data_IF_447936963500
#
_entry.id   IF_447936963500
#
_cell.length_a   1.000
_cell.length_b   1.000
_cell.length_c   1.000
_cell.angle_alpha   90.00
_cell.angle_beta   90.00
_cell.angle_gamma   90.00
#
_symmetry.space_group_name_H-M   'P 1'
#
loop_
_entity.id
_entity.type
_entity.pdbx_description
1 polymer ?
#
# COMPACT_ATOMS: atom_id res chain seq x y z
N UNK A 1 -15.05 0.74 -25.30
CA UNK A 1 -14.67 -0.02 -24.10
C UNK A 1 -15.82 -0.19 -23.36
N UNK A 2 -16.00 -1.54 -23.26
CA UNK A 2 -17.00 -2.51 -21.84
C UNK A 2 -16.66 -2.11 -20.66
N UNK A 3 -17.22 -1.56 -19.93
CA UNK A 3 -17.23 -1.03 -18.45
C UNK A 3 -17.16 -1.81 -17.74
N UNK A 4 -15.95 -2.52 -17.87
CA UNK A 4 -15.25 -3.96 -17.09
C UNK A 4 -16.20 -4.24 -15.28
N UNK A 5 -16.52 -5.22 -14.95
CA UNK A 5 -17.21 -5.22 -13.99
C UNK A 5 -15.88 -4.89 -12.93
N UNK A 6 -15.99 -3.95 -12.01
CA UNK A 6 -14.97 -3.50 -10.84
C UNK A 6 -15.07 -5.00 -9.48
N UNK A 7 -15.21 -6.35 -9.85
CA UNK A 7 -15.96 -7.47 -9.01
C UNK A 7 -14.85 -8.33 -9.88
N UNK A 8 -14.65 -7.92 -11.07
CA UNK A 8 -13.62 -9.49 -11.44
C UNK A 8 -13.15 -10.22 -11.23
N UNK A 9 -12.03 -9.40 -10.59
CA UNK A 9 -11.10 -9.75 -9.45
C UNK A 9 -11.01 -9.91 -8.10
N UNK A 10 -12.34 -9.69 -7.24
CA UNK A 10 -12.40 -9.58 -5.88
C UNK A 10 -13.09 -11.22 -5.31
N UNK A 11 -12.02 -11.37 -4.97
CA UNK A 11 -12.61 -12.95 -3.97
C UNK A 11 -13.24 -12.88 -3.03
N UNK A 12 -14.46 -13.35 -3.06
CA UNK A 12 -15.26 -13.14 -1.59
C UNK A 12 -14.63 -14.10 -0.68
N UNK A 13 -13.76 -15.41 -1.12
CA UNK A 13 -13.83 -16.08 -0.09
C UNK A 13 -12.52 -16.12 0.78
N UNK A 14 -12.25 -14.95 0.17
CA UNK A 14 -10.24 -14.18 0.82
C UNK A 14 -11.14 -13.08 1.49
N UNK A 15 -12.03 -12.21 1.10
CA UNK A 15 -12.82 -11.11 2.03
C UNK A 15 -13.00 -11.79 3.08
N UNK A 16 -13.83 -13.05 3.05
CA UNK A 16 -14.03 -13.68 4.61
C UNK A 16 -12.91 -13.91 5.50
N UNK A 17 -11.91 -14.61 4.22
CA UNK A 17 -10.88 -14.65 5.55
C UNK A 17 -10.48 -13.74 6.01
N UNK A 18 -9.81 -12.72 5.40
CA UNK A 18 -9.35 -11.54 5.75
C UNK A 18 -9.87 -11.03 7.13
N UNK A 19 -11.44 -10.77 7.04
CA UNK A 19 -12.45 -10.34 8.03
C UNK A 19 -12.45 -11.34 9.37
N UNK A 20 -12.11 -12.47 9.09
CA UNK A 20 -12.65 -13.70 9.94
C UNK A 20 -11.51 -13.79 10.96
N UNK A 21 -10.80 -13.03 10.70
CA UNK A 21 -9.06 -13.55 11.65
C UNK A 21 -9.78 -12.52 12.88
N UNK A 22 -9.98 -13.77 13.98
CA UNK A 22 -10.33 -13.26 15.11
C UNK A 22 -9.03 -13.08 15.89
N UNK A 23 -9.43 -11.60 16.51
CA UNK A 23 -8.71 -11.21 18.16
C UNK A 23 -8.76 -12.84 19.20
N UNK A 24 -7.41 -13.54 19.00
CA UNK A 24 -6.62 -14.39 19.84
C UNK A 24 -7.86 -15.24 20.33
N UNK A 25 -7.81 -16.36 19.46
CA UNK A 25 -7.68 -18.07 19.63
C UNK A 25 -7.40 -19.13 18.11
N UNK A 26 -6.91 -19.83 18.76
CA UNK A 26 -5.75 -21.09 17.69
C UNK A 26 -7.02 -22.02 17.16
N UNK A 27 -6.45 -22.46 16.16
CA UNK A 27 -6.41 -24.11 15.06
C UNK A 27 -7.79 -24.14 14.36
N UNK A 28 -7.18 -24.62 13.19
CA UNK A 28 -8.50 -25.59 12.53
C UNK A 28 -10.01 -24.73 12.14
N UNK A 29 -9.86 -24.40 10.53
CA UNK A 29 -11.22 -24.31 10.15
C UNK A 29 -10.92 -24.62 8.78
N UNK A 30 -11.31 -26.10 8.22
CA UNK A 30 -11.85 -26.48 6.85
C UNK A 30 -12.73 -25.38 5.97
N UNK A 31 -12.39 -25.35 5.06
CA UNK A 31 -13.36 -24.19 4.33
C UNK A 31 -14.61 -25.29 3.73
N UNK A 32 -15.87 -24.83 3.82
CA UNK A 32 -17.33 -24.89 3.26
C UNK A 32 -16.98 -25.76 2.00
N UNK A 33 -17.95 -26.28 1.43
CA UNK A 33 -17.87 -27.24 0.13
C UNK A 33 -19.45 -26.30 0.25
N UNK A 34 -19.13 -25.27 -1.38
CA UNK A 34 -20.60 -25.39 -1.78
C UNK A 34 -20.78 -25.05 -3.35
N UNK A 35 -21.04 -25.88 -4.16
CA UNK A 35 -21.46 -25.60 -5.79
C UNK A 35 -21.71 -24.53 -6.05
N UNK A 36 -20.71 -23.90 -7.22
CA UNK A 36 -22.07 -23.65 -8.25
C UNK A 36 -20.91 -22.56 -9.49
N UNK A 37 -21.14 -22.72 -10.28
CA UNK A 37 -20.25 -22.35 -11.38
C UNK A 37 -19.56 -21.06 -11.84
N UNK A 38 -18.09 -20.48 -11.23
CA UNK A 38 -18.05 -19.58 -11.19
C UNK A 38 -16.37 -19.62 -11.70
N UNK A 39 -15.84 -19.57 -12.11
CA UNK A 39 -14.40 -19.60 -12.53
C UNK A 39 -13.36 -19.17 -11.90
N UNK A 40 -13.98 -18.84 -10.40
CA UNK A 40 -12.90 -18.48 -9.55
C UNK A 40 -13.52 -19.15 -8.44
N UNK A 41 -14.17 -19.80 -7.65
CA UNK A 41 -14.76 -20.08 -6.67
C UNK A 41 -13.82 -21.26 -5.84
N UNK A 42 -13.46 -21.67 -6.59
CA UNK A 42 -12.35 -22.61 -5.19
C UNK A 42 -11.04 -22.15 -5.08
N UNK A 43 -10.60 -20.94 -5.23
CA UNK A 43 -9.43 -20.70 -4.93
C UNK A 43 -9.40 -20.13 -3.84
N UNK A 44 -9.12 -21.11 -2.78
CA UNK A 44 -8.38 -20.71 -0.93
C UNK A 44 -7.36 -19.93 -1.09
N UNK A 45 -6.73 -19.36 -0.10
CA UNK A 45 -5.57 -18.93 0.04
C UNK A 45 -4.60 -19.46 0.04
N UNK A 46 -4.50 -20.59 -0.39
CA UNK A 46 -3.94 -22.27 0.20
C UNK A 46 -3.57 -22.72 -1.00
N UNK A 47 -3.61 -22.84 -2.45
CA UNK A 47 -2.72 -23.44 -3.50
C UNK A 47 -1.29 -23.52 -3.37
N UNK A 48 -0.52 -22.72 -1.99
CA UNK A 48 0.53 -22.53 -1.45
C UNK A 48 0.52 -23.69 -0.13
N UNK A 49 1.35 -24.40 -0.34
CA UNK A 49 1.86 -25.06 1.06
C UNK A 49 2.00 -24.02 2.06
N UNK A 50 2.34 -23.00 1.94
CA UNK A 50 2.76 -21.74 2.73
C UNK A 50 2.08 -21.15 3.64
N UNK A 51 2.35 -20.97 5.01
CA UNK A 51 1.35 -20.12 6.00
C UNK A 51 1.30 -18.23 5.39
N UNK A 52 0.05 -18.20 5.66
CA UNK A 52 -0.49 -17.35 5.44
C UNK A 52 0.61 -16.28 6.14
N UNK A 53 1.08 -15.87 7.01
CA UNK A 53 1.96 -14.48 7.71
C UNK A 53 3.34 -14.97 6.47
N UNK A 54 3.82 -15.74 6.04
CA UNK A 54 5.04 -15.80 5.37
C UNK A 54 4.42 -15.50 3.96
N UNK A 55 3.32 -15.97 3.50
CA UNK A 55 2.75 -15.57 2.37
C UNK A 55 2.55 -14.39 2.04
N UNK A 56 1.89 -13.40 2.91
CA UNK A 56 1.74 -12.31 2.97
C UNK A 56 3.11 -11.39 3.14
N UNK A 57 3.76 -11.99 3.84
CA UNK A 57 5.21 -11.12 3.81
C UNK A 57 6.04 -11.01 2.53
N UNK A 58 5.66 -12.05 1.78
CA UNK A 58 6.44 -12.72 0.05
C UNK A 58 5.83 -11.54 -0.74
N UNK A 59 4.13 -11.34 -0.40
CA UNK A 59 3.27 -10.91 -1.38
C UNK A 59 4.06 -8.80 -1.08
N UNK A 60 4.19 -9.12 0.30
CA UNK A 60 4.93 -7.68 0.16
C UNK A 60 6.10 -7.21 -0.24
N UNK A 61 6.81 -8.20 0.07
CA UNK A 61 8.24 -7.98 -0.30
C UNK A 61 8.75 -7.93 -1.87
N UNK A 62 7.61 -8.69 -2.92
CA UNK A 62 8.14 -8.76 -3.94
C UNK A 62 6.93 -7.38 -4.60
N UNK A 63 5.98 -6.58 -3.89
CA UNK A 63 6.33 -5.44 -4.17
C UNK A 63 6.62 -4.15 -4.29
N UNK A 64 7.59 -4.53 -2.82
CA UNK A 64 8.48 -3.53 -2.21
C UNK A 64 9.84 -3.72 -3.51
N UNK A 65 9.92 -5.04 -4.38
CA UNK A 65 10.75 -4.88 -5.24
C UNK A 65 10.37 -4.44 -6.67
N UNK A 66 9.40 -4.41 -6.56
CA UNK A 66 8.55 -4.43 -8.04
C UNK A 66 8.89 -2.45 -7.85
N UNK A 67 8.57 -1.52 -6.83
CA UNK A 67 8.97 -0.41 -6.95
C UNK A 67 10.24 -0.12 -6.55
N UNK A 68 10.66 -0.86 -6.39
CA UNK A 68 12.79 -0.54 -6.35
C UNK A 68 13.03 -0.95 -7.77
N UNK A 69 12.71 -1.82 -8.16
CA UNK A 69 13.08 -1.92 -9.79
C UNK A 69 12.48 -1.06 -10.51
N UNK A 70 11.32 -0.30 -10.59
CA UNK A 70 10.77 1.05 -11.48
C UNK A 70 11.18 2.04 -11.18
N UNK A 71 11.67 2.54 -9.80
CA UNK A 71 12.52 3.58 -9.35
C UNK A 71 13.80 3.97 -9.97
N UNK A 72 14.55 2.49 -10.10
CA UNK A 72 16.20 2.42 -10.98
C UNK A 72 16.03 2.45 -12.32
N UNK A 73 14.87 2.27 -12.95
CA UNK A 73 14.43 2.24 -14.02
C UNK A 73 13.58 3.43 -14.64
N UNK A 74 13.40 4.27 -13.72
CA UNK A 74 12.53 5.51 -13.41
C UNK A 74 11.51 5.25 -14.62
N UNK A 75 10.98 4.15 -14.17
CA UNK A 75 8.97 4.11 -14.40
C UNK A 75 8.40 4.83 -13.56
N UNK A 76 7.07 5.74 -13.94
CA UNK A 76 6.32 6.29 -12.99
C UNK A 76 5.40 5.12 -12.23
N UNK A 77 4.60 6.00 -11.71
CA UNK A 77 3.60 5.15 -10.70
C UNK A 77 2.82 4.51 -11.22
N UNK A 78 2.10 4.87 -12.32
CA UNK A 78 0.87 4.14 -13.07
C UNK A 78 1.56 2.70 -13.54
N UNK A 79 2.15 2.48 -14.22
CA UNK A 79 2.81 1.04 -14.59
C UNK A 79 3.37 0.41 -13.45
N UNK A 80 3.91 1.08 -12.62
CA UNK A 80 4.22 0.68 -11.28
C UNK A 80 3.30 -0.46 -10.47
N UNK A 81 2.24 0.54 -9.94
CA UNK A 81 1.00 -0.01 -9.33
C UNK A 81 0.54 -1.08 -10.11
N UNK A 82 0.14 -1.22 -11.76
CA UNK A 82 -0.28 -2.03 -12.04
C UNK A 82 0.26 -3.41 -12.29
N UNK A 83 1.87 -3.13 -12.07
CA UNK A 83 2.62 -4.58 -11.86
C UNK A 83 2.04 -5.09 -10.96
N UNK A 84 2.07 -4.07 -9.88
CA UNK A 84 1.70 -4.60 -8.38
C UNK A 84 0.44 -5.58 -8.41
N UNK A 85 -0.39 -5.07 -9.44
CA UNK A 85 -2.00 -6.02 -8.93
C UNK A 85 -1.71 -6.52 -10.07
N UNK A 86 -1.01 -6.70 -10.95
CA UNK A 86 -0.72 -8.12 -11.23
C UNK A 86 -0.39 -9.02 -10.79
N UNK A 87 1.03 -9.23 -9.98
CA UNK A 87 1.81 -9.87 -8.81
C UNK A 87 0.68 -10.60 -8.05
N UNK A 88 -0.32 -9.42 -7.51
CA UNK A 88 -1.39 -9.68 -6.14
C UNK A 88 -2.04 -10.84 -6.91
N UNK A 89 -2.94 -10.59 -8.60
CA UNK A 89 -3.51 -11.59 -9.19
C UNK A 89 -3.30 -13.17 -9.34
N UNK A 90 -1.93 -12.83 -9.70
CA UNK A 90 -1.11 -13.88 -10.32
C UNK A 90 -1.19 -14.84 -9.10
N UNK A 91 -0.56 -14.28 -7.88
CA UNK A 91 0.01 -15.20 -6.79
C UNK A 91 -1.82 -15.40 -5.69
N UNK A 92 -3.05 -15.16 -6.38
CA UNK A 92 -4.18 -15.87 -5.77
C UNK A 92 -3.88 -16.86 -6.49
N UNK A 93 -3.27 -16.90 -8.09
CA UNK A 93 -3.65 -18.20 -8.65
C UNK A 93 -3.23 -19.69 -8.83
N UNK A 94 -1.75 -19.02 -8.51
CA UNK A 94 -0.26 -19.90 -8.60
C UNK A 94 0.30 -19.56 -7.48
N UNK A 95 1.27 -20.72 -6.51
CA UNK A 95 1.96 -20.56 -5.17
C UNK A 95 3.40 -20.05 -5.70
N UNK A 96 3.98 -19.54 -4.67
CA UNK A 96 5.17 -18.84 -4.65
C UNK A 96 6.18 -19.92 -4.26
N UNK A 97 5.78 -20.87 -3.95
CA UNK A 97 6.79 -22.46 -4.84
C UNK A 97 6.80 -22.84 -5.67
N UNK A 98 6.08 -23.01 -7.13
CA UNK A 98 6.39 -23.13 -8.24
C UNK A 98 7.08 -21.88 -9.33
N UNK A 99 6.50 -20.53 -8.93
CA UNK A 99 7.40 -19.11 -9.78
C UNK A 99 7.26 -18.72 -8.77
N UNK A 100 9.20 -18.19 -9.40
CA UNK A 100 10.16 -16.98 -8.57
C UNK A 100 9.58 -15.86 -8.46
N UNK A 101 8.80 -15.38 -7.29
CA UNK A 101 9.08 -13.97 -7.20
C UNK A 101 9.12 -12.79 -7.78
N UNK A 102 10.57 -12.92 -8.32
CA UNK A 102 11.39 -11.74 -8.82
C UNK A 102 11.61 -11.18 -10.16
N UNK A 103 11.02 -13.02 -10.77
CA UNK A 103 11.11 -12.97 -12.42
C UNK A 103 9.73 -12.74 -12.57
N UNK A 104 8.67 -13.19 -11.82
CA UNK A 104 7.18 -12.81 -11.70
C UNK A 104 7.00 -11.05 -12.03
N UNK A 105 7.84 -10.66 -11.13
CA UNK A 105 7.72 -9.53 -10.45
C UNK A 105 8.53 -8.13 -11.63
N UNK A 106 9.45 -8.88 -12.18
CA UNK A 106 10.00 -8.29 -13.32
C UNK A 106 9.32 -8.07 -14.60
N UNK A 107 8.17 -9.82 -15.01
CA UNK A 107 7.81 -9.69 -15.77
C UNK A 107 6.21 -8.78 -15.85
N UNK A 108 5.97 -9.31 -14.73
CA UNK A 108 4.99 -8.06 -14.02
C UNK A 108 5.32 -6.14 -14.71
N UNK A 109 6.71 -6.05 -14.33
CA UNK A 109 6.24 -4.49 -14.44
C UNK A 109 6.61 -4.42 -16.33
N UNK A 110 7.57 -5.54 -16.90
CA UNK A 110 7.49 -5.54 -17.81
C UNK A 110 6.57 -4.88 -19.00
N UNK A 111 5.42 -6.11 -18.73
CA UNK A 111 4.06 -6.12 -19.39
C UNK A 111 2.93 -4.71 -18.67
N UNK A 112 3.48 -4.41 -17.53
CA UNK A 112 2.87 -3.37 -17.24
C UNK A 112 2.68 -1.85 -18.17
N UNK A 113 4.35 -1.78 -17.83
CA UNK A 113 4.86 -0.67 -18.79
C UNK A 113 4.59 -1.08 -20.29
N UNK A 114 4.91 -1.99 -20.98
CA UNK A 114 3.77 -1.75 -22.09
C UNK A 114 2.12 -1.54 -22.25
N UNK A 115 1.38 -1.81 -21.19
CA UNK A 115 -0.09 -1.62 -21.23
C UNK A 115 -0.46 -0.46 -20.67
N UNK A 116 0.84 0.34 -20.08
CA UNK A 116 0.63 1.75 -19.90
C UNK A 116 1.77 2.59 -20.58
N UNK A 117 1.63 2.26 -21.45
CA UNK A 117 2.60 3.16 -22.83
C UNK A 117 3.73 3.53 -22.62
N UNK A 118 4.40 3.04 -21.48
CA UNK A 118 5.90 3.16 -20.95
C UNK A 118 6.55 1.92 -21.25
N UNK A 119 6.75 1.44 -22.27
CA UNK A 119 7.45 0.60 -23.08
C UNK A 119 9.26 0.55 -22.67
N UNK A 120 9.67 -0.67 -21.76
CA UNK A 120 11.27 -0.31 -21.58
C UNK A 120 11.37 -2.03 -22.34
N UNK A 121 13.04 -1.55 -22.50
CA UNK A 121 13.62 -2.74 -22.95
C UNK A 121 14.02 -3.83 -22.37
N UNK A 122 13.64 -5.29 -22.22
CA UNK A 122 13.63 -6.50 -21.61
C UNK A 122 15.21 -6.45 -21.39
N UNK A 123 15.92 -6.27 -21.55
CA UNK A 123 17.27 -6.78 -21.42
C UNK A 123 17.83 -5.72 -20.49
N UNK A 124 17.33 -4.37 -20.54
CA UNK A 124 17.42 -3.24 -19.64
C UNK A 124 17.14 -3.58 -18.31
N UNK A 125 15.07 -3.62 -18.38
CA UNK A 125 14.91 -4.11 -17.14
C UNK A 125 15.43 -5.03 -16.45
N UNK A 126 16.11 -6.36 -17.30
CA UNK A 126 16.16 -7.88 -16.38
C UNK A 126 17.57 -7.10 -15.58
N UNK A 127 18.30 -6.89 -16.51
CA UNK A 127 20.09 -6.42 -15.62
C UNK A 127 19.41 -5.43 -14.63
N UNK A 128 18.86 -4.36 -14.66
CA UNK A 128 18.51 -3.82 -13.09
C UNK A 128 18.07 -4.92 -12.31
N UNK A 129 16.88 -5.76 -12.77
CA UNK A 129 16.31 -6.53 -11.88
C UNK A 129 17.56 -7.46 -10.80
N UNK A 130 18.62 -8.05 -11.84
CA UNK A 130 19.22 -8.84 -11.18
C UNK A 130 21.00 -8.04 -10.47
N UNK A 131 21.15 -6.52 -10.73
CA UNK A 131 21.44 -5.67 -10.08
C UNK A 131 20.69 -5.66 -8.65
N UNK A 132 19.38 -5.52 -8.55
CA UNK A 132 19.02 -5.33 -7.36
C UNK A 132 19.33 -6.59 -6.56
N UNK A 133 18.92 -7.62 -7.03
CA UNK A 133 18.96 -9.35 -6.58
C UNK A 133 20.35 -9.51 -5.76
N UNK A 134 21.34 -9.17 -6.91
CA UNK A 134 22.72 -9.48 -6.44
C UNK A 134 23.78 -8.37 -6.12
N UNK A 135 23.69 -7.18 -6.20
CA UNK A 135 24.99 -6.42 -6.16
C UNK A 135 23.94 -5.75 -4.25
N UNK A 136 22.30 -5.32 -4.83
CA UNK A 136 22.27 -4.09 -3.80
C UNK A 136 21.53 -4.70 -2.55
N UNK A 137 21.05 -6.18 -2.81
CA UNK A 137 20.82 -7.30 -1.40
C UNK A 137 21.72 -7.64 -0.44
N UNK A 138 22.96 -8.06 -0.78
CA UNK A 138 24.20 -8.32 0.36
C UNK A 138 24.29 -7.64 1.84
N UNK A 139 23.79 -6.53 2.42
CA UNK A 139 24.05 -6.02 3.27
C UNK A 139 22.94 -6.54 4.22
N UNK A 140 21.76 -7.16 3.87
CA UNK A 140 20.63 -7.39 4.59
C UNK A 140 21.46 -8.96 5.18
N UNK A 141 21.86 -9.78 4.26
CA UNK A 141 22.26 -10.84 5.44
C UNK A 141 23.38 -10.59 6.05
N UNK A 142 24.41 -9.84 5.94
CA UNK A 142 25.90 -9.46 6.77
C UNK A 142 25.14 -8.57 8.18
N UNK A 143 23.94 -8.05 7.94
CA UNK A 143 22.92 -7.90 9.33
C UNK A 143 22.26 -8.49 9.78
N UNK A 144 21.71 -9.12 9.66
CA UNK A 144 21.23 -10.48 10.26
C UNK A 144 22.52 -11.09 10.76
N UNK A 145 23.43 -11.74 10.15
CA UNK A 145 24.65 -12.66 11.11
C UNK A 145 25.07 -11.94 12.08
N UNK A 146 25.20 -10.38 11.79
CA UNK A 146 25.93 -9.41 12.96
C UNK A 146 25.02 -9.48 14.27
N UNK A 147 23.61 -9.27 13.88
CA UNK A 147 22.49 -9.79 14.86
C UNK A 147 22.41 -10.77 15.36
N UNK A 148 22.96 -12.13 14.90
CA UNK A 148 22.96 -13.43 16.04
C UNK A 148 24.38 -13.39 16.64
N UNK A 149 25.34 -12.58 16.42
CA UNK A 149 26.51 -12.41 16.85
C UNK A 149 26.19 -11.61 18.34
N UNK A 150 26.00 -11.07 18.94
CA UNK A 150 25.65 -10.09 19.95
C UNK A 150 24.64 -10.79 20.96
N UNK A 151 25.01 -11.84 21.66
CA UNK A 151 24.36 -11.93 23.04
C UNK A 151 24.98 -10.70 24.47
N UNK A 152 24.19 -9.90 23.88
CA UNK A 152 24.82 -8.93 25.75
C UNK A 152 24.98 -9.83 26.81
N UNK A 153 25.76 -9.22 27.46
CA UNK A 153 25.92 -10.04 28.61
C UNK A 153 24.79 -9.00 29.60
N UNK A 154 24.94 -9.64 30.88
CA UNK A 154 23.39 -9.45 31.97
C UNK A 154 24.02 -8.26 32.49
N UNK A 155 23.43 -7.23 32.54
CA UNK A 155 23.95 -5.88 33.70
C UNK A 155 23.16 -6.52 35.26
N UNK A 156 23.89 -6.59 35.87
CA UNK A 156 23.55 -6.57 36.88
C UNK A 156 23.22 -4.71 38.17
N UNK A 157 22.52 -4.93 39.30
CA UNK A 157 21.97 -3.56 39.74
C UNK A 157 23.06 -2.86 40.16
N UNK A 158 23.38 -2.13 40.72
CA UNK A 158 23.64 -1.09 41.46
C UNK A 158 24.24 0.69 41.62
N UNK A 159 23.44 1.42 42.13
CA UNK A 159 22.95 2.37 42.27
C UNK A 159 24.54 3.45 42.73
N UNK A 160 24.25 4.37 42.53
CA UNK A 160 24.49 5.32 43.40
C UNK A 160 25.78 7.01 43.57
N UNK A 161 24.82 8.38 43.10
CA UNK A 161 25.25 9.43 43.13
C UNK A 161 26.24 10.18 42.35
N UNK A 162 25.97 11.46 41.84
CA UNK A 162 26.37 12.52 42.01
C UNK A 162 26.63 13.63 40.84
N UNK A 163 26.21 15.02 41.20
CA UNK A 163 26.17 15.98 40.79
C UNK A 163 26.24 16.76 39.07
N UNK A 164 25.51 17.82 39.33
CA UNK A 164 25.28 18.88 38.44
C UNK A 164 25.97 19.37 37.25
N UNK A 165 25.70 19.87 36.29
CA UNK A 165 25.73 21.38 36.03
C UNK A 165 25.51 21.20 34.12
N UNK A 166 24.26 22.50 34.16
CA UNK A 166 23.97 22.77 33.07
C UNK A 166 23.26 22.47 31.81
N UNK A 167 22.07 23.55 31.72
CA UNK A 167 21.23 23.51 30.22
C UNK A 167 22.20 24.27 29.63
N UNK A 168 21.30 24.01 27.98
CA UNK A 168 19.93 24.21 27.45
C UNK A 168 19.17 23.64 26.33
N UNK A 169 18.52 22.82 26.70
CA UNK A 169 17.15 22.77 25.70
C UNK A 169 17.12 23.18 24.31
N UNK A 170 17.32 22.37 23.35
CA UNK A 170 17.33 22.22 22.14
C UNK A 170 15.13 22.01 21.52
N UNK A 171 14.83 22.84 21.20
CA UNK A 171 13.26 23.00 20.59
C UNK A 171 13.27 21.64 19.40
N UNK A 172 12.40 21.35 19.07
CA UNK A 172 11.58 20.55 17.63
C UNK A 172 11.57 21.21 16.73
N UNK A 173 12.38 20.64 15.56
CA UNK A 173 12.02 22.17 14.15
C UNK A 173 11.15 22.46 13.76
N UNK A 174 11.11 23.72 13.42
CA UNK A 174 9.69 24.37 13.11
C UNK A 174 9.83 24.26 11.44
N UNK A 175 8.59 24.43 10.77
CA UNK A 175 8.44 24.01 9.60
C UNK A 175 9.16 25.38 8.98
N UNK A 176 9.92 25.23 7.73
CA UNK A 176 10.18 26.37 6.61
C UNK A 176 9.36 26.48 5.50
N UNK A 177 9.19 27.96 5.19
CA UNK A 177 8.08 28.52 4.41
C UNK A 177 8.86 28.43 2.93
N UNK A 178 7.73 27.86 2.15
CA UNK A 178 8.50 27.50 0.78
C UNK A 178 8.34 29.26 0.17
N UNK A 179 9.35 29.85 0.25
CA UNK A 179 10.11 30.57 -0.60
C UNK A 179 9.54 30.49 -2.41
N UNK A 180 8.55 31.16 -2.70
CA UNK A 180 8.25 31.20 -4.10
C UNK A 180 9.69 31.81 -5.05
N UNK A 181 10.17 31.15 -5.91
CA UNK A 181 11.32 31.63 -6.89
C UNK A 181 11.07 32.71 -7.99
N UNK A 182 11.46 33.57 -8.38
CA UNK A 182 11.35 34.67 -9.23
C UNK A 182 12.39 34.62 -9.86
N UNK A 183 12.86 34.57 -11.47
CA UNK A 183 13.70 34.77 -12.00
C UNK A 183 14.39 36.63 -11.74
N UNK A 184 15.22 36.60 -12.40
CA UNK A 184 15.98 37.78 -12.39
C UNK A 184 14.94 39.14 -13.60
N UNK A 185 14.14 38.79 -13.90
CA UNK A 185 13.35 39.71 -14.74
C UNK A 185 12.10 40.00 -14.16
N UNK A 186 11.95 39.64 -12.97
CA UNK A 186 10.58 39.54 -11.77
C UNK A 186 9.13 38.81 -12.22
N UNK A 187 9.26 38.21 -13.34
CA UNK A 187 7.95 37.34 -14.02
C UNK A 187 7.84 36.24 -12.87
N UNK A 188 6.53 35.86 -12.70
CA UNK A 188 5.96 34.62 -11.83
C UNK A 188 6.10 33.89 -13.18
N UNK A 189 7.27 32.25 -13.27
CA UNK A 189 6.93 31.14 -13.97
C UNK A 189 5.61 30.33 -14.06
N UNK A 190 4.65 30.69 -14.92
CA UNK A 190 4.05 29.56 -14.66
C UNK A 190 4.37 28.11 -14.50
N UNK A 191 3.99 26.66 -14.44
CA UNK A 191 3.87 25.79 -14.25
C UNK A 191 3.62 24.85 -15.34
N UNK A 192 4.45 25.02 -16.10
CA UNK A 192 4.10 24.43 -17.29
C UNK A 192 4.53 22.45 -16.59
N UNK A 193 3.75 21.64 -17.23
CA UNK A 193 4.50 20.04 -17.07
C UNK A 193 5.34 19.73 -18.01
N UNK A 194 6.45 19.57 -17.33
CA UNK A 194 7.67 19.11 -18.38
C UNK A 194 8.99 18.71 -17.13
N UNK A 195 8.39 17.41 -16.28
CA UNK A 195 9.78 16.49 -16.04
C UNK A 195 10.68 16.39 -16.58
N UNK A 196 11.69 17.50 -17.05
CA UNK A 196 12.90 16.58 -17.18
C UNK A 196 13.73 16.06 -16.39
N UNK A 197 13.34 14.57 -17.27
CA UNK A 197 14.53 13.66 -16.82
C UNK A 197 15.26 13.79 -17.60
N UNK A 198 16.79 13.87 -16.47
CA UNK A 198 17.93 14.03 -16.97
C UNK A 198 18.73 12.85 -17.58
N UNK A 199 18.36 12.87 -18.83
CA UNK A 199 18.80 11.56 -19.51
C UNK A 199 20.32 10.82 -19.02
N UNK A 200 21.11 12.05 -19.01
CA UNK A 200 22.98 11.55 -18.34
C UNK A 200 22.63 11.39 -17.39
N UNK A 201 21.95 11.42 -16.08
CA UNK A 201 22.05 10.85 -14.92
C UNK A 201 21.36 9.79 -15.10
N UNK A 202 20.69 9.61 -15.86
CA UNK A 202 19.78 7.53 -16.00
C UNK A 202 20.68 7.15 -16.72
N UNK A 203 21.70 7.70 -17.61
CA UNK A 203 22.19 6.55 -18.54
C UNK A 203 24.03 6.28 -17.27
N UNK A 204 24.24 7.15 -16.14
CA UNK A 204 25.23 7.24 -15.47
C UNK A 204 24.64 5.91 -13.86
N UNK A 205 23.44 5.81 -13.99
CA UNK A 205 22.79 5.08 -12.88
C UNK A 205 22.82 3.77 -13.72
N UNK A 206 22.50 3.29 -15.04
CA UNK A 206 22.27 2.44 -15.46
C UNK A 206 23.92 1.79 -15.84
N UNK A 207 25.05 2.92 -16.13
CA UNK A 207 26.36 2.25 -16.36
C UNK A 207 26.51 2.10 -15.17
N UNK A 208 26.49 1.96 -14.04
CA UNK A 208 26.82 2.18 -12.33
C UNK A 208 26.29 0.95 -12.26
N UNK A 209 25.03 0.28 -12.60
CA UNK A 209 24.56 -0.72 -12.50
C UNK A 209 25.01 -2.35 -13.39
N UNK A 210 25.14 -1.95 -14.96
CA UNK A 210 26.33 -2.71 -15.51
C UNK A 210 27.69 -2.82 -14.81
N UNK A 211 28.03 -1.91 -14.63
CA UNK A 211 29.74 -2.04 -13.46
C UNK A 211 29.93 -3.16 -12.78
N UNK A 212 28.61 -3.33 -11.71
CA UNK A 212 29.21 -4.05 -10.99
C UNK A 212 27.99 -5.67 -11.21
N UNK A 213 27.31 -5.74 -12.22
CA UNK A 213 26.80 -6.62 -12.37
C UNK A 213 28.38 -7.32 -13.45
N UNK A 214 29.29 -6.56 -14.57
CA UNK A 214 29.87 -7.37 -14.80
C UNK A 214 31.30 -8.11 -13.94
N UNK A 215 31.07 -7.96 -12.67
CA UNK A 215 31.97 -8.17 -11.26
C UNK A 215 31.52 -9.77 -11.00
N UNK A 216 30.16 -10.01 -11.15
CA UNK A 216 28.99 -10.68 -10.53
C UNK A 216 28.82 -11.73 -11.56
N UNK A 217 28.39 -11.43 -12.91
CA UNK A 217 27.28 -12.04 -13.62
C UNK A 217 28.17 -12.59 -14.75
N UNK A 218 27.95 -14.31 -15.22
CA UNK A 218 28.66 -14.98 -16.26
C UNK A 218 27.62 -14.31 -17.50
N UNK A 219 28.04 -13.18 -18.72
CA UNK A 219 27.15 -13.16 -20.17
C UNK A 219 25.95 -13.78 -19.94
N UNK A 220 25.98 -14.92 -19.95
CA UNK A 220 25.09 -15.45 -20.64
C UNK A 220 23.46 -15.61 -19.50
N UNK A 221 24.11 -15.42 -18.13
CA UNK A 221 22.55 -15.61 -17.36
C UNK A 221 21.59 -14.36 -17.75
N UNK A 222 22.13 -13.35 -18.03
CA UNK A 222 21.56 -12.01 -18.35
C UNK A 222 20.14 -11.98 -19.11
N UNK A 223 20.79 -13.05 -20.49
CA UNK A 223 19.89 -13.41 -21.35
C UNK A 223 19.41 -14.40 -20.99
N UNK A 224 19.28 -15.13 -20.26
CA UNK A 224 18.68 -16.97 -19.93
C UNK A 224 17.84 -16.26 -19.05
N UNK A 225 17.66 -14.79 -18.01
CA UNK A 225 16.87 -14.64 -17.27
C UNK A 225 15.69 -13.74 -18.02
N UNK A 226 16.40 -12.97 -18.78
CA UNK A 226 15.63 -12.26 -19.86
C UNK A 226 14.33 -13.23 -21.21
N UNK A 227 14.88 -14.33 -21.06
CA UNK A 227 14.14 -15.46 -21.95
C UNK A 227 12.90 -15.97 -20.92
N UNK A 228 13.45 -16.38 -19.99
CA UNK A 228 12.59 -16.38 -18.48
C UNK A 228 11.65 -15.40 -18.12
N UNK A 229 11.80 -14.36 -18.79
CA UNK A 229 10.85 -12.91 -17.96
C UNK A 229 10.08 -12.99 -19.46
N UNK A 230 10.23 -13.13 -20.47
CA UNK A 230 9.13 -12.87 -21.90
C UNK A 230 8.64 -14.44 -21.55
N UNK A 231 8.61 -15.80 -21.16
CA UNK A 231 7.45 -16.50 -20.73
C UNK A 231 6.80 -16.29 -19.91
N UNK A 232 7.24 -15.79 -18.72
CA UNK A 232 6.31 -15.27 -17.64
C UNK A 232 5.60 -14.17 -17.51
N UNK A 233 6.09 -13.18 -18.44
CA UNK A 233 5.12 -12.72 -19.41
C UNK A 233 3.53 -13.17 -19.69
N UNK A 234 3.87 -14.10 -20.76
CA UNK A 234 3.11 -14.95 -21.80
C UNK A 234 1.97 -15.93 -20.45
N UNK A 235 2.61 -16.93 -19.45
CA UNK A 235 1.87 -17.04 -18.74
C UNK A 235 0.77 -15.98 -17.99
N UNK A 236 1.90 -14.90 -17.79
CA UNK A 236 1.18 -14.19 -16.59
C UNK A 236 -0.58 -13.34 -17.03
N UNK A 237 0.04 -13.36 -18.32
CA UNK A 237 -1.13 -13.16 -19.92
C UNK A 237 -2.54 -14.20 -19.68
N UNK A 238 -2.01 -15.05 -19.38
CA UNK A 238 -2.95 -16.46 -19.98
C UNK A 238 -3.11 -16.11 -18.54
N UNK A 239 -2.61 -16.45 -17.49
CA UNK A 239 -3.35 -16.46 -16.00
C UNK A 239 -4.43 -14.96 -15.76
N UNK A 240 -3.88 -14.00 -15.98
CA UNK A 240 -5.05 -13.00 -15.78
C UNK A 240 -6.32 -13.02 -17.35
N UNK A 241 -6.35 -13.89 -17.86
CA UNK A 241 -6.93 -14.08 -18.92
C UNK A 241 -7.45 -13.01 -19.82
N UNK A 242 -6.14 -11.95 -20.59
CA UNK A 242 -5.84 -11.42 -20.92
C UNK A 242 -6.48 -9.77 -20.43
N UNK A 243 -6.48 -9.79 -18.86
CA UNK A 243 -7.45 -8.46 -18.30
C UNK A 243 -6.02 -7.84 -17.97
N UNK A 244 -5.88 -7.22 -19.05
CA UNK A 244 -4.99 -5.49 -18.62
C UNK A 244 -5.66 -4.15 -18.29
N UNK A 245 -6.75 -4.22 -18.07
CA UNK A 245 -7.40 -3.28 -17.67
C UNK A 245 -7.72 -3.04 -16.34
N UNK A 246 -6.68 -2.78 -15.72
CA UNK A 246 -6.35 -3.17 -14.01
C UNK A 246 -7.28 -1.68 -13.72
N UNK A 247 -8.15 -1.47 -12.99
CA UNK A 247 -9.09 -0.34 -12.26
C UNK A 247 -8.24 -0.07 -11.05
N UNK A 248 -7.23 1.10 -10.79
CA UNK A 248 -6.34 0.98 -9.67
C UNK A 248 -7.37 2.20 -8.91
N UNK A 249 -7.70 1.17 -7.42
CA UNK A 249 -7.84 1.84 -6.65
C UNK A 249 -7.90 3.43 -6.23
N UNK A 250 -6.46 3.91 -6.42
CA UNK A 250 -6.19 5.95 -6.40
C UNK A 250 -6.81 6.46 -7.24
N UNK A 251 -7.27 5.71 -8.37
CA UNK A 251 -8.36 6.88 -9.36
C UNK A 251 -9.51 7.16 -8.60
N UNK A 252 -9.70 6.36 -7.74
CA UNK A 252 -11.60 6.75 -7.11
C UNK A 252 -11.42 7.81 -5.95
N UNK A 253 -9.84 7.80 -5.37
CA UNK A 253 -9.81 8.73 -4.14
C UNK A 253 -10.49 9.97 -4.07
N UNK A 254 -10.37 10.97 -5.74
CA UNK A 254 -10.70 12.16 -5.79
C UNK A 254 -12.38 12.63 -5.77
N UNK A 255 -12.90 11.24 -6.47
CA UNK A 255 -14.61 10.92 -6.38
C UNK A 255 -15.05 11.06 -4.21
N UNK A 256 -14.57 10.22 -3.83
CA UNK A 256 -15.03 9.84 -2.38
C UNK A 256 -14.27 11.29 -1.61
N UNK A 257 -13.38 11.79 -2.15
CA UNK A 257 -12.65 13.05 -1.16
C UNK A 257 -13.62 14.41 -1.57
N UNK A 258 -14.01 14.53 -2.60
CA UNK A 258 -15.34 15.97 -3.23
C UNK A 258 -16.56 15.66 -2.95
N UNK A 259 -16.75 14.41 -2.13
CA UNK A 259 -18.01 14.07 -1.07
C UNK A 259 -18.02 14.70 -0.03
N UNK A 260 -17.07 13.88 0.72
CA UNK A 260 -16.50 14.37 1.66
C UNK A 260 -16.20 15.84 2.24
N UNK A 261 -15.78 16.55 1.28
CA UNK A 261 -15.72 18.26 0.97
C UNK A 261 -16.55 19.14 0.58
N UNK A 262 -17.84 18.24 0.39
CA UNK A 262 -19.20 19.30 0.31
C UNK A 262 -19.91 19.26 1.34
N UNK A 263 -19.41 19.10 2.52
CA UNK A 263 -20.56 18.87 3.89
C UNK A 263 -19.68 20.21 4.31
N UNK A 264 -20.24 20.78 4.95
CA UNK A 264 -20.31 22.66 5.19
C UNK A 264 -19.88 22.33 6.64
N UNK A 265 -19.77 21.43 7.62
CA UNK A 265 -19.31 21.32 8.70
C UNK A 265 -17.68 21.00 8.72
N UNK A 266 -17.03 20.72 7.93
CA UNK A 266 -15.61 20.24 7.71
C UNK A 266 -14.84 21.46 8.17
N UNK A 267 -13.86 21.26 8.78
CA UNK A 267 -13.23 22.51 9.93
C UNK A 267 -12.34 23.04 8.69
N UNK A 268 -12.46 24.39 8.37
CA UNK A 268 -11.48 25.18 7.21
C UNK A 268 -9.93 24.92 7.48
N UNK A 269 -9.67 24.00 8.69
CA UNK A 269 -8.10 24.29 8.73
C UNK A 269 -7.51 23.28 7.71
N UNK A 270 -8.12 22.09 7.56
CA UNK A 270 -7.67 20.79 6.58
C UNK A 270 -7.37 21.04 5.96
N UNK A 271 -6.16 20.95 5.51
CA UNK A 271 -5.85 20.48 3.80
C UNK A 271 -6.62 19.05 3.42
N UNK A 272 -6.64 19.59 2.13
CA UNK A 272 -7.15 18.45 1.32
C UNK A 272 -6.31 17.42 0.98
N UNK A 273 -4.93 17.90 0.30
CA UNK A 273 -3.82 17.17 0.26
C UNK A 273 -3.30 16.39 1.68
N UNK A 274 -3.34 16.22 2.82
CA UNK A 274 -3.35 15.92 3.66
C UNK A 274 -3.94 14.29 4.24
N UNK A 275 -5.46 14.52 3.68
CA UNK A 275 -6.23 13.63 3.55
C UNK A 275 -5.92 12.43 2.46
N UNK A 276 -5.54 13.05 1.37
CA UNK A 276 -5.40 12.51 0.30
C UNK A 276 -4.07 11.83 0.76
N UNK A 277 -3.13 12.25 0.70
CA UNK A 277 -1.43 11.64 0.97
C UNK A 277 -2.16 10.39 1.36
N UNK A 278 -2.89 10.47 3.36
CA UNK A 278 -3.76 9.56 4.16
C UNK A 278 -3.64 8.29 3.40
N UNK A 279 -5.19 8.61 2.74
CA UNK A 279 -5.61 7.64 1.77
C UNK A 279 -4.77 6.50 1.13
N UNK A 280 -3.56 7.60 0.26
CA UNK A 280 -2.74 7.31 -0.98
C UNK A 280 -1.77 5.96 -0.46
N UNK A 281 -1.25 6.31 1.16
CA UNK A 281 -0.46 5.35 1.60
C UNK A 281 -1.35 4.16 2.25
N UNK A 282 -2.40 4.65 2.65
CA UNK A 282 -2.88 2.87 3.01
C UNK A 282 -3.71 2.36 2.05
N UNK A 283 -3.75 2.50 0.93
CA UNK A 283 -3.95 1.92 -0.53
C UNK A 283 -2.90 1.64 -0.82
N UNK A 284 -1.22 2.00 -0.89
CA UNK A 284 -0.10 1.65 -1.32
C UNK A 284 -0.05 0.29 -0.66
N UNK A 285 -0.49 0.20 1.13
CA UNK A 285 -0.10 -1.05 1.74
C UNK A 285 -1.17 -1.96 1.78
N UNK A 286 -2.26 -1.31 0.88
CA UNK A 286 -3.37 -2.45 0.62
C UNK A 286 -3.25 -3.14 -0.81
N UNK A 287 -2.90 -2.67 -1.18
CA UNK A 287 -2.01 -3.03 -2.90
C UNK A 287 -0.79 -4.39 -2.40
N UNK A 288 0.60 -3.47 -1.79
CA UNK A 288 1.14 -4.82 -0.83
C UNK A 288 0.78 -5.56 -0.33
N UNK A 289 -0.12 -6.01 0.60
CA UNK A 289 -0.73 -6.82 1.84
C UNK A 289 -1.56 -7.79 0.42
N UNK A 290 -1.89 -7.38 -0.74
CA UNK A 290 -3.31 -8.39 -1.38
C UNK A 290 -4.22 -7.63 -0.86
N UNK A 291 -4.60 -6.95 -0.26
CA UNK A 291 -6.34 -6.72 -0.03
C UNK A 291 -6.87 -6.23 -0.83
N UNK A 292 -6.24 -5.33 -1.89
CA UNK A 292 -6.82 -5.14 -3.07
C UNK A 292 -7.71 -6.36 -3.56
N UNK A 293 -7.83 -7.53 -3.41
CA UNK A 293 -8.02 -9.22 -3.97
C UNK A 293 -9.43 -9.17 -3.09
N UNK A 294 -9.49 -8.86 -1.94
CA UNK A 294 -10.57 -8.77 -1.40
C UNK A 294 -11.68 -8.02 -1.38
N UNK A 295 -12.01 -6.38 -2.05
CA UNK A 295 -11.96 -5.67 -2.12
C UNK A 295 -12.28 -5.01 -3.38
N UNK A 296 -13.37 -4.51 -3.54
CA UNK A 296 -13.21 -3.53 -5.22
C UNK A 296 -12.60 -2.50 -5.17
N UNK A 297 -11.89 -1.71 -6.12
CA UNK A 297 -11.10 -0.70 -6.04
C UNK A 297 -12.03 0.87 -5.07
N UNK A 298 -13.24 0.88 -5.83
CA UNK A 298 -13.91 1.86 -5.05
C UNK A 298 -14.50 1.88 -3.59
N UNK A 299 -14.75 0.33 -3.42
CA UNK A 299 -14.72 0.21 -1.52
C UNK A 299 -13.66 0.59 -1.25
N UNK A 300 -12.60 0.46 -1.76
CA UNK A 300 -11.02 0.37 -1.10
C UNK A 300 -10.66 1.88 -0.89
N UNK A 301 -10.90 2.76 -2.12
CA UNK A 301 -10.50 4.12 -2.31
C UNK A 301 -11.52 4.93 -1.13
N UNK A 302 -12.64 4.30 -0.67
CA UNK A 302 -13.78 4.93 -0.25
C UNK A 302 -13.25 4.59 1.65
N UNK A 303 -12.84 3.83 1.62
CA UNK A 303 -12.70 2.85 2.83
C UNK A 303 -11.12 3.94 4.01
N UNK A 304 -9.97 4.04 2.80
CA UNK A 304 -9.14 4.65 2.94
C UNK A 304 -9.42 6.33 3.28
N UNK A 305 -10.13 7.09 2.26
CA UNK A 305 -10.51 8.06 2.62
C UNK A 305 -11.49 8.26 3.93
N UNK A 306 -12.05 7.35 4.34
CA UNK A 306 -13.36 7.63 5.43
C UNK A 306 -12.49 7.36 6.92
N UNK A 307 -10.99 6.69 6.62
CA UNK A 307 -9.76 5.98 7.57
C UNK A 307 -8.88 7.38 7.79
N UNK A 308 -9.02 8.03 7.38
CA UNK A 308 -8.24 9.21 6.63
C UNK A 308 -8.96 11.02 7.38
N UNK A 309 -9.96 10.27 7.39
CA UNK A 309 -11.30 11.54 7.71
C UNK A 309 -10.70 11.49 9.27
N UNK A 310 -11.09 10.21 9.96
CA UNK A 310 -11.23 9.46 11.31
C UNK A 310 -9.53 10.05 11.70
N UNK A 311 -8.52 9.77 11.06
CA UNK A 311 -7.15 9.49 11.88
C UNK A 311 -6.92 11.45 12.12
N UNK A 312 -7.28 12.22 10.97
CA UNK A 312 -6.96 13.78 11.21
C UNK A 312 -7.95 14.09 11.96
N UNK A 313 -8.95 13.53 12.48
CA UNK A 313 -10.33 13.99 12.86
C UNK A 313 -10.71 14.99 12.58
N UNK A 314 -10.75 14.83 11.02
CA UNK A 314 -11.16 15.87 10.22
C UNK A 314 -12.55 16.30 9.81
N UNK A 315 -13.34 15.36 10.43
CA UNK A 315 -15.05 15.32 10.71
C UNK A 315 -15.25 14.90 12.07
N UNK A 316 -16.43 15.50 13.25
CA UNK A 316 -16.38 15.15 13.93
C UNK A 316 -17.22 14.41 14.04
N UNK A 317 -17.30 12.57 14.68
CA UNK A 317 -18.89 11.96 14.71
C UNK A 317 -20.02 12.16 14.59
N UNK A 318 -20.34 13.44 15.14
CA UNK A 318 -21.28 14.25 15.60
C UNK A 318 -21.62 14.71 14.11
N UNK A 319 -21.18 15.35 13.11
CA UNK A 319 -21.43 15.75 11.54
C UNK A 319 -22.25 15.33 11.13
N UNK A 320 -23.55 15.85 10.76
CA UNK A 320 -24.85 14.66 10.05
C UNK A 320 -24.98 15.67 8.62
N UNK A 321 -25.67 15.02 8.12
CA UNK A 321 -25.62 15.56 6.36
C UNK A 321 -26.71 16.39 6.00
N UNK A 322 -27.35 17.15 5.33
CA UNK A 322 -28.40 17.99 5.27
C UNK A 322 -29.57 16.78 5.64
N UNK A 323 -29.93 15.88 5.15
CA UNK A 323 -30.80 14.55 5.26
C UNK A 323 -30.87 14.51 6.81
N UNK A 324 -29.84 15.14 7.92
CA UNK A 324 -29.53 14.32 9.36
C UNK A 324 -28.86 12.82 9.41
N UNK A 325 -28.58 12.28 8.32
CA UNK A 325 -28.23 10.94 8.35
C UNK A 325 -26.35 11.31 8.89
N UNK A 326 -25.57 10.41 9.22
CA UNK A 326 -23.94 10.38 9.59
C UNK A 326 -23.35 10.77 8.16
N UNK A 327 -22.54 11.79 8.82
CA UNK A 327 -21.66 11.90 7.55
C UNK A 327 -21.49 11.12 6.20
N UNK A 328 -20.63 10.05 6.83
CA UNK A 328 -20.02 8.69 5.63
C UNK A 328 -21.13 7.79 4.93
N UNK A 329 -22.71 8.72 5.13
CA UNK A 329 -23.47 8.26 4.28
C UNK A 329 -23.27 8.66 3.07
N UNK A 330 -23.17 10.10 2.39
CA UNK A 330 -22.14 10.66 1.57
C UNK A 330 -21.27 10.30 0.62
N UNK A 331 -20.37 8.75 1.19
CA UNK A 331 -19.82 8.11 0.56
C UNK A 331 -20.49 7.32 -0.61
N UNK A 332 -21.49 6.71 -0.18
CA UNK A 332 -22.36 5.96 -0.66
C UNK A 332 -22.01 4.27 -0.13
N UNK A 333 -21.41 4.07 0.80
CA UNK A 333 -21.70 3.06 1.24
C UNK A 333 -22.52 2.32 2.20
N UNK A 334 -23.14 1.42 2.30
CA UNK A 334 -23.50 1.04 3.40
C UNK A 334 -22.89 1.00 4.95
N UNK A 335 -23.47 1.33 5.75
CA UNK A 335 -22.49 1.19 7.38
C UNK A 335 -21.58 -0.22 7.28
N UNK A 336 -22.11 -0.88 6.49
CA UNK A 336 -21.65 -2.74 6.71
C UNK A 336 -21.00 -3.17 5.88
N UNK A 337 -20.85 -2.41 4.91
CA UNK A 337 -19.58 -2.43 3.60
C UNK A 337 -18.39 -1.53 4.03
N UNK A 338 -18.49 -0.12 4.76
CA UNK A 338 -17.97 0.81 4.83
C UNK A 338 -16.88 0.49 6.77
N UNK A 339 -17.60 -0.44 7.40
CA UNK A 339 -16.97 -1.19 8.61
C UNK A 339 -16.42 -2.53 8.13
N UNK A 340 -16.64 -3.36 7.14
CA UNK A 340 -15.54 -4.37 6.16
C UNK A 340 -14.59 -3.64 6.25
N UNK A 341 -14.57 -2.68 4.21
CA UNK A 341 -13.47 -2.14 4.46
C UNK A 341 -12.45 -1.33 5.50
N UNK A 342 -13.03 -0.29 6.30
CA UNK A 342 -12.02 0.17 7.25
C UNK A 342 -11.32 -0.93 7.93
N UNK A 343 -12.00 -1.93 8.31
CA UNK A 343 -11.75 -3.32 9.00
C UNK A 343 -10.48 -3.96 8.53
N UNK A 344 -10.78 -4.33 7.38
CA UNK A 344 -9.17 -4.96 6.05
C UNK A 344 -8.46 -4.12 6.36
N UNK A 345 -8.68 -2.85 6.20
CA UNK A 345 -7.39 -1.99 5.91
C UNK A 345 -6.54 -1.46 7.30
N UNK A 346 -7.40 -1.59 8.45
CA UNK A 346 -6.75 -1.18 9.90
C UNK A 346 -6.32 -2.71 9.99
N UNK A 347 -6.82 -4.07 9.60
CA UNK A 347 -6.00 -5.34 10.33
C UNK A 347 -4.81 -5.90 9.60
N UNK A 348 -4.63 -5.22 8.15
CA UNK A 348 -3.05 -5.19 7.57
C UNK A 348 -2.08 -4.47 8.69
N UNK A 349 -2.08 -3.76 9.95
CA UNK A 349 -0.83 -3.19 10.87
C UNK A 349 -1.23 -4.35 12.13
N UNK A 350 -2.38 -5.35 11.79
CA UNK A 350 -2.03 -5.90 13.25
C UNK A 350 -0.62 -7.25 13.15
N UNK A 351 -0.38 -7.88 14.30
CA UNK A 351 0.59 -9.04 14.23
C UNK A 351 0.52 -10.08 14.02
N UNK A 352 1.21 -11.42 13.83
CA UNK A 352 0.51 -12.51 13.78
C UNK A 352 -0.31 -13.08 14.99
N UNK A 353 0.06 -12.38 16.35
CA UNK A 353 -0.95 -12.46 17.15
C UNK A 353 -2.15 -11.70 17.50
N UNK A 354 -2.57 -11.12 16.39
CA UNK A 354 -3.67 -9.93 16.40
C UNK A 354 -3.52 -9.01 17.62
N UNK A 355 -2.43 -8.64 17.75
CA UNK A 355 -2.00 -7.36 18.59
C UNK A 355 -2.09 -6.30 17.46
N UNK A 356 -2.11 -4.87 17.70
CA UNK A 356 -1.74 -3.86 17.01
C UNK A 356 -0.01 -3.94 16.78
N UNK A 357 0.69 -3.89 15.09
CA UNK A 357 2.23 -3.69 15.62
C UNK A 357 2.88 -2.96 16.16
N UNK A 358 4.01 -3.21 16.72
CA UNK A 358 4.78 -1.86 17.69
C UNK A 358 5.54 -1.39 16.74
N UNK A 359 5.27 0.14 16.84
CA UNK A 359 5.88 1.60 16.02
C UNK A 359 4.94 2.20 15.79
N UNK A 360 3.46 1.49 15.54
CA UNK A 360 2.35 2.70 15.38
C UNK A 360 1.71 3.54 16.30
N UNK A 361 1.62 4.58 15.70
CA UNK A 361 1.46 6.26 16.62
C UNK A 361 0.27 5.95 17.36
N UNK A 362 0.13 6.49 18.90
CA UNK A 362 -0.84 6.40 19.14
C UNK A 362 -2.10 7.31 18.53
N UNK A 363 -2.50 7.92 17.71
CA UNK A 363 -3.18 8.64 17.36
C UNK A 363 -3.59 7.16 16.21
N UNK A 364 -2.88 6.67 15.67
CA UNK A 364 -3.36 5.08 14.74
C UNK A 364 -3.96 4.20 15.20
N UNK A 365 -3.46 3.84 16.79
CA UNK A 365 -4.15 2.73 17.11
C UNK A 365 -5.52 3.28 17.44
N UNK A 366 -5.60 4.48 17.94
CA UNK A 366 -6.99 4.80 18.68
C UNK A 366 -8.02 4.55 17.24
N UNK A 367 -7.85 4.57 16.36
CA UNK A 367 -8.27 4.27 15.20
C UNK A 367 -9.14 3.29 15.16
N UNK A 368 -9.12 2.42 15.95
CA UNK A 368 -9.15 0.64 16.04
C UNK A 368 -10.97 1.23 17.07
N UNK A 369 -10.69 2.16 18.11
CA UNK A 369 -12.11 2.37 18.50
C UNK A 369 -13.03 3.29 18.08
N UNK A 370 -12.07 4.08 16.82
CA UNK A 370 -13.10 5.55 16.13
C UNK A 370 -13.85 4.76 15.28
N UNK A 371 -13.21 3.81 14.50
CA UNK A 371 -13.86 3.03 13.09
C UNK A 371 -15.06 2.48 13.12
N UNK A 372 -15.74 1.90 14.02
CA UNK A 372 -17.02 1.37 14.29
C UNK A 372 -17.77 2.61 13.86
N UNK A 373 -18.66 2.19 12.35
CA UNK A 373 -19.91 3.08 12.31
C UNK A 373 -21.13 2.85 12.81
N UNK A 374 -21.51 1.70 13.51
CA UNK A 374 -22.32 1.48 14.24
C UNK A 374 -22.20 1.92 15.86
N UNK A 375 -20.86 2.62 16.52
CA UNK A 375 -21.21 3.68 17.48
C UNK A 375 -20.53 4.92 17.21
N UNK A 376 -20.37 5.43 16.14
CA UNK A 376 -20.15 6.48 15.73
C UNK A 376 -21.42 7.15 15.27
N UNK A 377 -22.58 6.79 15.78
CA UNK A 377 -24.01 7.47 15.44
C UNK A 377 -23.82 8.53 16.47
N UNK A 378 -24.14 9.70 15.82
CA UNK A 378 -24.19 11.62 16.49
C UNK A 378 -25.09 10.74 17.58
N UNK A 379 -24.50 10.91 19.25
CA UNK A 379 -25.82 11.39 20.20
C UNK A 379 -26.47 12.77 19.90
N UNK A 380 -27.47 12.84 19.37
CA UNK A 380 -28.50 13.49 19.32
C UNK A 380 -28.84 14.41 19.78
N UNK A 381 -28.77 13.08 21.34
CA UNK A 381 -29.38 14.40 22.66
C UNK A 381 -28.35 14.59 23.00
N UNK A 382 -26.87 14.18 23.61
CA UNK A 382 -26.21 15.12 23.45
C UNK A 382 -25.88 16.60 22.89
N UNK A 383 -25.93 16.37 21.60
CA UNK A 383 -25.28 17.37 21.05
C UNK A 383 -26.77 18.59 20.89
N UNK A 384 -27.67 18.08 21.56
CA UNK A 384 -28.71 18.92 21.55
C UNK A 384 -29.04 19.27 23.15
N UNK A 385 -28.13 19.12 23.89
CA UNK A 385 -27.98 19.56 25.30
C UNK A 385 -26.42 20.25 25.15
N UNK A 386 -25.61 20.20 24.23
CA UNK A 386 -24.52 21.03 23.93
C UNK A 386 -25.47 22.59 23.68
N UNK A 387 -25.99 21.97 22.53
CA UNK A 387 -26.66 23.32 21.54
C UNK A 387 -27.19 24.12 22.56
N UNK A 388 -28.20 23.65 23.53
CA UNK A 388 -29.05 24.27 24.10
C UNK A 388 -28.55 25.17 25.15
N UNK A 389 -27.28 25.53 25.26
CA UNK A 389 -26.74 26.30 25.86
C UNK A 389 -26.42 27.90 25.11
N UNK A 390 -26.13 27.47 23.97
CA UNK A 390 -26.08 28.95 22.74
C UNK A 390 -27.27 29.30 22.08
N UNK A 391 -28.62 28.90 22.79
CA UNK A 391 -29.54 30.04 21.78
C UNK A 391 -29.86 31.09 23.34
#
# INVERSE_FOLDING_TARGET
MAIESLDKWVFPAFRAFVLARPSGSAASQTPPQSDDHAPYSDVTPTASQIPWDVEQQLRRTTCEFVEDLAAIVEIPDAPTVAAQLYVQRFYMLHSFQQHDRFLLATAALFLAAKTEEFPIKVRLLTECALYLLLCKHPDRDELRKKSSSKRRPTLDTRNIAGSANGRPRSQPPSMTSVSRRKNSAGKVVEMSASLGNDPEAANARHLDCLHALLEVIDVGEVETTASKVLLLERILLQTISFDIGIPQPFAYVARAMVKVFALEAIHPSIPYDDIRELAFLLLSDAIKSGLCLAFNPAELATGAVYISCLYRCSVSPNVATDTNDPWWSVLGLSSQQLECVAHGLLWMYEDASGHQRHGLSPQFRDLWARYRPEQNLPDLEYIKKLDAGLQ
#
